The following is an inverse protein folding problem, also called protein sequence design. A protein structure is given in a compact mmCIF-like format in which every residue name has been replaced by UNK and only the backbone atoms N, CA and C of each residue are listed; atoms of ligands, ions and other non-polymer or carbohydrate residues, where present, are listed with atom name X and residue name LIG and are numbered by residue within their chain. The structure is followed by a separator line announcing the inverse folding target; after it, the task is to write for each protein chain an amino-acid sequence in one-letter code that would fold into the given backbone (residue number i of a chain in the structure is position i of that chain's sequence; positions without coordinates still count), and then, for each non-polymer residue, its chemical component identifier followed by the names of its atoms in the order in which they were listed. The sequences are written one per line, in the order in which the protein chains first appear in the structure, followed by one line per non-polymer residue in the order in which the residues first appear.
data_IF_817039780374
#
_entry.id   IF_817039780374
#
_cell.length_a   1.000
_cell.length_b   1.000
_cell.length_c   1.000
_cell.angle_alpha   90.00
_cell.angle_beta   90.00
_cell.angle_gamma   90.00
#
_symmetry.space_group_name_H-M   'P 1'
#
loop_
_entity.id
_entity.type
_entity.pdbx_description
1 polymer ?
#
# COMPACT_ATOMS: atom_id res chain seq x y z
N UNK A 1 14.53 27.32 61.57
CA UNK A 1 13.83 26.62 61.14
C UNK A 1 13.06 26.90 59.58
N UNK A 2 12.20 28.12 59.97
CA UNK A 2 11.13 28.71 58.22
C UNK A 2 12.22 28.35 57.06
N UNK A 3 13.29 29.08 57.04
CA UNK A 3 14.40 28.86 55.87
C UNK A 3 14.88 27.73 55.31
N UNK A 4 14.83 26.51 56.40
CA UNK A 4 15.46 25.57 55.71
C UNK A 4 13.98 24.50 55.23
N UNK A 5 12.68 24.95 55.83
CA UNK A 5 11.75 24.09 54.97
C UNK A 5 11.22 24.94 54.08
N UNK A 6 11.57 25.96 53.62
CA UNK A 6 11.56 27.03 51.90
C UNK A 6 12.43 25.95 50.80
N UNK A 7 13.91 26.00 51.45
CA UNK A 7 14.47 25.38 50.57
C UNK A 7 14.46 23.75 50.12
N UNK A 8 13.68 23.40 51.31
CA UNK A 8 13.29 21.81 51.00
C UNK A 8 12.21 21.59 49.79
N UNK A 9 11.13 22.24 50.09
CA UNK A 9 10.23 22.42 49.63
C UNK A 9 10.18 23.13 48.26
N UNK A 10 11.34 23.91 48.17
CA UNK A 10 11.29 24.15 46.03
C UNK A 10 12.39 23.45 45.57
N UNK A 11 13.17 22.18 47.00
CA UNK A 11 13.89 21.02 46.07
C UNK A 11 12.97 19.85 45.46
N UNK A 12 12.00 19.96 46.35
CA UNK A 12 11.10 18.79 46.25
C UNK A 12 9.79 18.98 44.73
N UNK A 13 10.12 20.62 44.42
CA UNK A 13 9.49 20.87 43.61
C UNK A 13 10.11 21.07 41.78
N UNK A 14 11.48 21.09 42.31
CA UNK A 14 11.95 21.08 41.09
C UNK A 14 12.74 20.05 40.54
N UNK A 15 12.44 18.77 41.50
CA UNK A 15 13.08 17.39 41.33
C UNK A 15 11.57 16.40 41.19
N UNK A 16 10.28 16.91 41.32
CA UNK A 16 8.89 16.76 40.80
C UNK A 16 8.71 17.31 39.20
N UNK A 17 9.63 17.47 38.79
CA UNK A 17 9.30 17.50 37.12
C UNK A 17 8.87 16.18 36.38
N UNK A 18 8.12 16.22 35.57
CA UNK A 18 7.16 15.19 34.73
C UNK A 18 8.39 14.14 34.61
N UNK A 19 9.02 12.90 34.78
CA UNK A 19 9.78 12.09 34.65
C UNK A 19 9.01 11.28 33.31
N UNK A 20 7.62 11.47 32.87
CA UNK A 20 7.48 11.08 31.79
C UNK A 20 7.14 12.20 30.49
N UNK A 21 8.35 12.28 29.78
CA UNK A 21 7.84 12.92 28.23
C UNK A 21 7.42 11.86 27.92
N UNK A 22 6.18 12.75 26.99
CA UNK A 22 5.01 12.26 26.14
C UNK A 22 6.10 11.53 25.25
N UNK A 23 6.75 10.18 25.47
CA UNK A 23 7.30 9.61 24.03
C UNK A 23 6.37 9.70 22.63
N UNK A 24 6.98 10.56 21.79
CA UNK A 24 6.14 10.97 20.58
C UNK A 24 6.26 9.73 19.48
N UNK A 25 5.19 9.47 19.46
CA UNK A 25 5.06 8.12 17.90
C UNK A 25 5.03 8.86 17.15
N UNK A 26 5.88 8.62 16.08
CA UNK A 26 5.97 9.00 14.85
C UNK A 26 5.54 7.91 14.06
N UNK A 27 4.62 8.16 13.32
CA UNK A 27 4.16 6.88 11.92
C UNK A 27 4.37 7.27 10.97
N UNK A 28 5.77 6.74 10.51
CA UNK A 28 6.24 6.87 8.56
C UNK A 28 5.50 5.63 7.96
N UNK A 29 4.77 6.41 7.08
CA UNK A 29 4.55 5.21 5.53
C UNK A 29 5.48 5.39 4.10
N UNK A 30 6.28 4.51 4.24
CA UNK A 30 7.23 4.27 2.99
C UNK A 30 7.08 2.85 1.91
N UNK A 31 7.50 3.38 0.72
CA UNK A 31 7.50 2.30 -0.29
C UNK A 31 8.25 1.34 0.02
N UNK A 32 7.87 0.33 -0.18
CA UNK A 32 9.53 -1.05 0.22
C UNK A 32 9.23 -0.93 -1.34
N UNK A 33 8.27 -1.55 -2.16
CA UNK A 33 8.11 -1.70 -3.94
C UNK A 33 7.43 -0.50 -4.35
N UNK A 34 8.29 -0.27 -5.80
CA UNK A 34 6.91 0.19 -6.49
C UNK A 34 5.87 -0.13 -7.25
N UNK A 35 5.15 0.13 -8.20
CA UNK A 35 4.75 -0.63 -8.95
C UNK A 35 5.40 -1.31 -9.83
N UNK A 36 5.28 -2.46 -9.91
CA UNK A 36 5.95 -3.63 -10.49
C UNK A 36 5.19 -4.62 -11.05
N UNK A 37 5.62 -5.51 -12.15
CA UNK A 37 5.04 -6.42 -13.00
C UNK A 37 5.48 -7.68 -12.62
N UNK A 38 5.23 -8.64 -12.51
CA UNK A 38 5.17 -9.92 -12.29
C UNK A 38 4.59 -11.28 -13.68
N UNK A 39 5.48 -11.50 -14.11
CA UNK A 39 5.02 -12.00 -15.37
C UNK A 39 4.53 -13.41 -15.32
N UNK A 40 3.97 -14.37 -16.20
CA UNK A 40 3.06 -15.52 -15.79
C UNK A 40 4.19 -16.60 -15.44
N UNK A 41 3.61 -17.30 -14.53
CA UNK A 41 4.49 -18.67 -14.04
C UNK A 41 6.02 -18.31 -13.60
N UNK A 42 6.19 -17.37 -12.91
CA UNK A 42 7.59 -16.58 -12.31
C UNK A 42 7.37 -15.99 -10.40
N UNK A 43 8.09 -16.27 -9.81
CA UNK A 43 8.49 -15.70 -8.83
C UNK A 43 8.84 -14.37 -8.54
N UNK A 44 8.55 -13.58 -8.27
CA UNK A 44 8.73 -12.10 -7.57
C UNK A 44 9.48 -12.07 -6.15
N UNK A 45 10.88 -11.71 -6.29
CA UNK A 45 10.80 -11.43 -5.01
C UNK A 45 11.35 -9.85 -4.08
N UNK A 46 10.12 -9.69 -4.12
CA UNK A 46 10.42 -8.37 -3.29
C UNK A 46 11.75 -7.34 -3.02
N UNK A 47 12.01 -5.83 -2.37
CA UNK A 47 12.96 -5.67 -1.77
C UNK A 47 12.86 -5.55 -0.01
N UNK A 48 14.01 -6.31 0.46
CA UNK A 48 13.85 -5.84 1.68
C UNK A 48 13.76 -4.74 2.51
N UNK A 49 12.93 -4.44 3.83
CA UNK A 49 13.04 -3.41 4.08
C UNK A 49 13.25 -3.43 5.62
N UNK A 50 14.19 -2.90 5.93
CA UNK A 50 14.80 -2.48 7.55
C UNK A 50 13.51 -2.35 8.80
N UNK A 51 13.24 -2.84 9.59
CA UNK A 51 11.90 -2.54 9.86
C UNK A 51 12.32 -2.45 11.47
N UNK A 52 13.65 -2.54 12.17
CA UNK A 52 14.35 -3.14 13.49
C UNK A 52 13.99 -2.29 14.59
N UNK A 53 13.78 -1.01 13.72
CA UNK A 53 13.80 0.67 14.70
C UNK A 53 12.14 0.48 15.15
N UNK A 54 10.82 -0.12 14.46
CA UNK A 54 9.78 -0.06 14.73
C UNK A 54 8.87 -0.50 16.05
N UNK A 55 8.21 -0.15 16.49
CA UNK A 55 7.47 -0.43 17.80
C UNK A 55 5.97 -1.44 16.95
N UNK A 56 5.88 -0.98 15.98
CA UNK A 56 4.36 -1.41 15.06
C UNK A 56 4.49 -1.58 13.87
N UNK A 57 4.62 -2.59 12.74
CA UNK A 57 5.00 -2.56 11.18
C UNK A 57 3.48 -3.26 10.92
N UNK A 58 3.25 -2.49 9.97
CA UNK A 58 2.03 -3.09 8.94
C UNK A 58 2.97 -3.14 7.53
N UNK A 59 2.18 -3.88 6.88
CA UNK A 59 2.89 -4.06 5.52
C UNK A 59 1.24 -3.78 4.59
N UNK A 60 1.29 -2.82 3.77
CA UNK A 60 -0.25 -2.76 2.92
C UNK A 60 0.71 -3.77 1.29
N UNK A 61 -0.10 -4.33 1.21
CA UNK A 61 0.36 -4.89 -0.46
C UNK A 61 -0.96 -4.67 -1.90
N UNK A 62 -1.13 -4.03 -2.91
CA UNK A 62 -1.58 -3.89 -3.68
C UNK A 62 -1.30 -4.69 -4.75
N UNK A 63 -2.49 -5.77 -4.97
CA UNK A 63 -2.01 -6.47 -6.64
C UNK A 63 -3.32 -6.17 -7.50
N UNK A 64 -2.83 -5.74 -8.78
CA UNK A 64 -3.80 -5.56 -9.62
C UNK A 64 -3.71 -6.05 -10.90
N UNK A 65 -4.80 -6.92 -11.23
CA UNK A 65 -4.90 -7.72 -12.29
C UNK A 65 -5.47 -7.17 -13.57
N UNK A 66 -4.30 -7.26 -15.01
CA UNK A 66 -4.40 -6.54 -15.76
C UNK A 66 -4.69 -7.67 -17.31
N UNK A 67 -5.22 -8.22 -16.99
CA UNK A 67 -5.40 -9.44 -18.48
C UNK A 67 -6.83 -9.44 -18.55
N UNK A 68 -7.75 -9.23 -19.64
CA UNK A 68 -8.76 -9.71 -20.11
C UNK A 68 -9.49 -11.28 -19.87
N UNK A 69 -8.70 -12.15 -19.72
CA UNK A 69 -8.81 -13.49 -19.49
C UNK A 69 -9.04 -13.82 -17.97
N UNK A 70 -9.51 -14.84 -17.86
CA UNK A 70 -9.57 -15.37 -16.56
C UNK A 70 -8.61 -15.52 -16.08
N UNK A 71 -7.68 -15.17 -14.15
CA UNK A 71 -6.57 -15.63 -13.40
C UNK A 71 -6.86 -16.24 -12.19
N UNK A 72 -6.41 -17.16 -12.12
CA UNK A 72 -6.81 -18.23 -10.63
C UNK A 72 -5.90 -17.17 -9.66
N UNK A 73 -5.95 -16.42 -9.35
CA UNK A 73 -5.11 -15.97 -8.13
C UNK A 73 -3.31 -15.57 -8.16
N UNK A 74 -2.83 -15.44 -7.26
CA UNK A 74 -1.28 -15.36 -6.94
C UNK A 74 -0.89 -15.74 -5.45
N UNK A 75 -0.15 -16.56 -5.57
CA UNK A 75 0.38 -17.01 -3.83
C UNK A 75 1.25 -15.96 -3.79
N UNK A 76 0.80 -14.89 -2.26
CA UNK A 76 1.81 -13.96 -1.53
C UNK A 76 2.57 -14.75 -0.43
N UNK A 77 3.45 -14.73 -0.09
CA UNK A 77 4.58 -14.98 0.57
C UNK A 77 5.10 -14.05 1.17
N UNK A 78 4.42 -13.67 2.90
CA UNK A 78 5.52 -12.77 3.35
C UNK A 78 6.35 -13.08 4.40
N UNK A 79 8.23 -12.56 4.13
CA UNK A 79 8.74 -13.53 5.12
C UNK A 79 9.24 -12.17 6.08
N UNK A 80 10.24 -12.68 6.91
CA UNK A 80 10.64 -11.62 8.48
C UNK A 80 11.81 -12.25 8.53
N UNK A 81 13.09 -11.62 8.74
CA UNK A 81 14.63 -11.83 9.19
C UNK A 81 14.66 -11.55 10.91
N UNK A 82 15.21 -12.07 11.68
CA UNK A 82 15.75 -11.85 13.12
C UNK A 82 17.16 -10.93 12.66
N UNK A 83 17.53 -10.39 11.81
CA UNK A 83 18.82 -9.90 11.45
C UNK A 83 20.03 -10.63 10.94
N UNK A 84 19.68 -12.00 10.40
CA UNK A 84 20.61 -12.42 9.31
C UNK A 84 19.96 -12.82 8.26
N UNK A 85 20.28 -13.84 7.34
CA UNK A 85 19.55 -14.20 6.21
C UNK A 85 19.39 -15.03 5.90
N UNK A 86 18.21 -15.55 7.64
CA UNK A 86 17.64 -17.02 7.25
C UNK A 86 16.50 -15.98 7.38
N UNK A 87 15.49 -15.90 6.19
CA UNK A 87 13.78 -15.56 6.30
C UNK A 87 13.41 -16.95 6.95
N UNK A 88 11.86 -16.49 7.42
CA UNK A 88 11.11 -16.83 7.77
C UNK A 88 10.26 -16.64 7.47
N UNK A 89 9.41 -17.47 6.82
CA UNK A 89 7.82 -17.03 6.57
C UNK A 89 6.75 -16.57 7.32
N UNK A 90 6.81 -15.38 7.36
CA UNK A 90 5.40 -15.06 8.59
C UNK A 90 3.61 -15.22 8.63
N UNK A 91 3.54 -15.16 6.76
CA UNK A 91 2.34 -15.76 6.06
C UNK A 91 2.36 -15.85 5.02
N UNK A 92 1.18 -16.76 4.73
CA UNK A 92 0.96 -17.26 3.13
C UNK A 92 -0.21 -17.15 3.07
N UNK A 93 -1.00 -16.51 1.80
CA UNK A 93 -1.97 -16.63 1.39
C UNK A 93 -2.27 -16.64 0.06
N UNK A 94 -3.22 -17.57 -0.56
CA UNK A 94 -3.45 -17.29 -2.12
C UNK A 94 -4.44 -16.18 -2.24
N UNK A 95 -4.12 -14.82 -3.14
CA UNK A 95 -5.34 -14.06 -3.50
C UNK A 95 -6.62 -14.49 -4.09
N UNK A 96 -7.86 -14.07 -4.63
CA UNK A 96 -8.65 -14.38 -4.95
C UNK A 96 -8.39 -13.71 -6.68
N UNK A 97 -8.26 -14.56 -7.61
CA UNK A 97 -8.25 -14.38 -9.06
C UNK A 97 -9.63 -14.19 -9.53
N UNK A 98 -9.81 -13.07 -10.84
CA UNK A 98 -10.98 -12.76 -11.54
C UNK A 98 -10.77 -12.44 -12.63
N UNK A 99 -11.64 -12.05 -14.03
CA UNK A 99 -11.71 -11.83 -15.07
C UNK A 99 -11.81 -10.18 -15.23
N UNK A 100 -10.91 -9.20 -15.00
CA UNK A 100 -10.46 -7.48 -14.69
C UNK A 100 -11.29 -7.19 -15.83
N UNK A 101 -12.83 -6.18 -15.66
CA UNK A 101 -12.93 -5.61 -17.30
C UNK A 101 -12.10 -4.55 -17.41
N UNK A 102 -11.75 -3.81 -18.41
CA UNK A 102 -11.17 -3.13 -19.12
C UNK A 102 -11.86 -1.86 -19.95
N UNK A 103 -11.39 -0.41 -19.83
CA UNK A 103 -11.35 0.19 -20.39
C UNK A 103 -10.59 1.22 -20.80
N UNK A 104 -10.48 2.37 -21.39
CA UNK A 104 -9.96 3.46 -21.47
C UNK A 104 -9.75 4.75 -20.83
N UNK A 105 -9.15 5.57 -19.98
CA UNK A 105 -9.11 7.12 -19.79
C UNK A 105 -9.70 8.35 -21.17
N UNK A 106 -10.58 8.72 -21.17
CA UNK A 106 -11.39 9.81 -22.07
C UNK A 106 -11.10 11.20 -21.80
N UNK A 107 -10.00 11.46 -21.19
CA UNK A 107 -9.72 12.66 -20.70
C UNK A 107 -8.18 13.22 -20.78
N UNK A 108 -8.42 14.19 -22.02
CA UNK A 108 -6.80 14.05 -22.45
C UNK A 108 -6.10 16.03 -21.15
N UNK A 109 -6.78 16.01 -20.01
CA UNK A 109 -6.35 17.06 -19.19
C UNK A 109 -6.47 16.13 -17.88
N UNK A 110 -6.27 15.22 -17.81
CA UNK A 110 -6.16 14.34 -16.07
C UNK A 110 -4.87 14.83 -15.90
N UNK A 111 -4.63 15.31 -14.60
CA UNK A 111 -3.44 15.89 -13.95
C UNK A 111 -3.47 15.20 -12.44
N UNK A 112 -2.15 15.17 -11.98
CA UNK A 112 -2.00 15.05 -10.39
C UNK A 112 -3.36 16.18 -9.67
N UNK A 113 -3.77 15.25 -8.55
CA UNK A 113 -4.49 16.53 -8.16
C UNK A 113 -5.93 16.36 -8.36
N UNK A 114 -6.28 15.71 -9.71
CA UNK A 114 -7.17 15.39 -10.10
C UNK A 114 -8.44 14.28 -9.48
N UNK A 115 -9.79 15.31 -8.81
CA UNK A 115 -10.70 14.16 -8.27
C UNK A 115 -11.28 13.23 -9.04
N UNK A 116 -11.62 13.49 -10.04
CA UNK A 116 -12.69 13.05 -11.09
C UNK A 116 -11.78 12.26 -12.42
N UNK A 117 -12.35 11.34 -12.86
CA UNK A 117 -11.70 10.61 -13.97
C UNK A 117 -12.29 10.54 -14.69
N UNK A 118 -12.77 11.13 -16.67
CA UNK A 118 -14.16 10.72 -17.28
C UNK A 118 -12.90 9.23 -18.02
N UNK A 119 -14.12 8.09 -18.44
CA UNK A 119 -13.72 6.90 -18.70
C UNK A 119 -14.31 6.30 -19.75
N UNK A 120 -13.81 5.90 -21.03
CA UNK A 120 -14.54 5.90 -22.85
C UNK A 120 -15.78 4.61 -22.44
N UNK A 121 -15.56 3.43 -21.46
CA UNK A 121 -17.06 2.78 -20.89
C UNK A 121 -17.00 2.50 -19.38
N UNK A 122 -17.61 3.23 -18.65
CA UNK A 122 -17.29 3.07 -17.30
C UNK A 122 -19.10 2.16 -17.10
N UNK A 123 -19.07 1.04 -17.89
CA UNK A 123 -20.31 -0.41 -17.65
C UNK A 123 -20.76 -0.31 -16.11
N UNK A 124 -22.33 0.47 -15.74
CA UNK A 124 -22.44 0.17 -14.63
C UNK A 124 -22.19 -1.62 -13.80
N UNK A 125 -21.77 -1.49 -13.30
CA UNK A 125 -21.10 -3.16 -12.24
C UNK A 125 -19.42 -2.82 -12.29
N UNK A 126 -18.68 -2.41 -12.96
CA UNK A 126 -17.73 -1.86 -13.30
C UNK A 126 -16.55 -0.90 -12.72
N UNK A 127 -16.18 -0.14 -13.21
CA UNK A 127 -15.40 0.89 -12.46
C UNK A 127 -16.49 2.12 -11.77
N UNK A 128 -17.56 2.06 -11.90
CA UNK A 128 -18.69 2.76 -10.83
C UNK A 128 -19.05 2.20 -10.03
N UNK A 129 -18.76 1.16 -9.74
CA UNK A 129 -19.03 0.44 -8.45
C UNK A 129 -18.37 1.24 -6.87
N UNK A 130 -19.36 1.75 -5.98
CA UNK A 130 -18.95 2.74 -4.73
C UNK A 130 -17.72 1.43 -3.49
N UNK A 131 -16.58 1.95 -3.61
CA UNK A 131 -15.69 1.73 -2.74
C UNK A 131 -14.81 0.65 -3.54
N UNK A 132 -15.00 0.07 -5.13
CA UNK A 132 -13.97 -0.71 -6.00
C UNK A 132 -12.85 0.09 -5.97
N UNK A 133 -11.87 -0.58 -5.79
CA UNK A 133 -10.67 0.05 -5.98
C UNK A 133 -10.15 -0.83 -7.68
N UNK A 134 -9.40 0.36 -8.79
CA UNK A 134 -9.84 -0.18 -9.62
C UNK A 134 -7.78 0.14 -10.47
N UNK A 135 -7.28 0.05 -11.22
CA UNK A 135 -5.66 0.42 -11.99
C UNK A 135 -5.46 0.68 -12.88
N UNK A 136 -4.96 2.19 -13.37
CA UNK A 136 -4.33 2.95 -13.87
C UNK A 136 -2.96 2.26 -14.65
N UNK A 137 -2.82 1.45 -15.68
CA UNK A 137 -1.92 0.96 -16.44
C UNK A 137 -1.07 2.22 -17.50
N UNK A 138 0.10 2.77 -16.67
CA UNK A 138 0.46 4.30 -17.25
C UNK A 138 1.73 3.41 -18.54
N UNK A 139 2.59 4.11 -19.39
CA UNK A 139 3.96 3.00 -19.89
C UNK A 139 4.64 2.71 -20.02
N UNK A 140 5.06 3.20 -18.46
CA UNK A 140 5.90 2.73 -17.23
C UNK A 140 5.30 2.22 -15.89
N UNK A 141 5.31 1.11 -15.81
CA UNK A 141 4.70 0.32 -14.66
C UNK A 141 4.74 1.30 -12.83
N UNK A 142 6.07 1.87 -13.19
CA UNK A 142 6.14 2.78 -11.57
C UNK A 142 5.78 3.78 -11.57
N UNK A 143 5.10 4.81 -12.88
CA UNK A 143 4.02 5.51 -13.20
C UNK A 143 2.42 5.20 -13.15
N UNK A 144 2.37 3.74 -12.65
CA UNK A 144 0.74 3.49 -12.62
C UNK A 144 0.70 4.24 -11.30
N UNK A 145 -0.89 3.66 -11.03
CA UNK A 145 -1.62 4.05 -9.59
C UNK A 145 -2.57 3.15 -9.97
N UNK A 146 -3.08 3.10 -8.53
CA UNK A 146 -4.32 2.09 -8.34
C UNK A 146 -5.53 3.27 -7.51
N UNK A 147 -6.48 3.47 -7.67
CA UNK A 147 -7.65 4.42 -7.91
C UNK A 147 -9.25 4.03 -7.03
N UNK A 148 -9.56 4.59 -6.24
CA UNK A 148 -11.08 4.06 -5.15
C UNK A 148 -11.95 4.76 -5.87
N UNK A 149 -13.13 4.72 -5.94
CA UNK A 149 -14.24 5.28 -6.60
C UNK A 149 -15.39 5.64 -5.46
N UNK A 150 -15.53 6.87 -5.30
CA UNK A 150 -16.92 7.68 -4.64
C UNK A 150 -17.87 7.06 -5.07
N UNK A 151 -18.38 8.40 -5.89
CA UNK A 151 -19.92 7.96 -6.43
C UNK A 151 -19.44 8.44 -8.30
N UNK A 152 -20.87 7.68 -8.58
CA UNK A 152 -20.85 7.61 -10.23
C UNK A 152 -21.77 8.77 -10.96
N UNK A 153 -21.26 9.37 -12.00
CA UNK A 153 -21.96 10.05 -12.61
C UNK A 153 -21.87 9.49 -14.34
N UNK A 154 -22.34 8.71 -15.43
CA UNK A 154 -22.02 7.98 -16.32
C UNK A 154 -20.73 8.26 -17.19
N UNK A 155 -19.47 7.58 -17.17
CA UNK A 155 -18.28 7.57 -17.57
C UNK A 155 -17.43 8.52 -16.55
N UNK A 156 -18.09 9.52 -16.30
CA UNK A 156 -17.16 10.23 -15.30
C UNK A 156 -17.21 9.80 -13.60
N UNK A 157 -16.42 8.99 -13.15
CA UNK A 157 -15.88 8.16 -11.95
C UNK A 157 -15.43 9.27 -11.18
N UNK A 158 -15.93 9.63 -9.58
CA UNK A 158 -15.30 10.55 -8.48
C UNK A 158 -14.33 9.81 -7.79
N UNK A 159 -13.38 9.97 -7.62
CA UNK A 159 -12.22 9.13 -6.97
C UNK A 159 -12.18 9.53 -5.61
N UNK A 160 -11.89 8.74 -4.78
CA UNK A 160 -11.62 8.66 -3.11
C UNK A 160 -10.53 9.21 -2.64
N UNK A 161 -9.26 9.50 -3.33
CA UNK A 161 -7.95 10.14 -3.29
C UNK A 161 -8.12 10.92 -4.68
N UNK A 162 -7.26 11.85 -4.36
CA UNK A 162 -6.72 13.09 -6.06
C UNK A 162 -5.71 11.68 -6.41
N UNK A 163 -5.72 11.87 -7.79
CA UNK A 163 -4.68 11.14 -8.45
C UNK A 163 -3.28 11.93 -7.99
N UNK A 164 -2.34 11.07 -7.58
CA UNK A 164 -0.73 11.07 -6.94
C UNK A 164 -0.24 11.61 -8.99
N UNK A 165 -0.83 11.05 -10.36
CA UNK A 165 -0.10 11.57 -11.17
C UNK A 165 -0.98 11.82 -12.15
N UNK A 166 -0.17 12.71 -13.12
CA UNK A 166 -1.17 12.76 -14.13
C UNK A 166 -0.67 11.74 -15.24
N UNK A 167 -1.86 11.39 -15.73
CA UNK A 167 -1.80 10.07 -16.90
C UNK A 167 -2.60 10.78 -18.29
N UNK A 168 -1.77 9.98 -19.62
CA UNK A 168 -2.22 10.30 -20.80
C UNK A 168 -3.48 9.51 -21.12
N UNK A 169 -4.39 10.37 -22.10
CA UNK A 169 -5.23 10.18 -22.79
C UNK A 169 -5.24 8.81 -22.93
N UNK A 170 -6.43 7.99 -23.03
CA UNK A 170 -6.31 6.66 -24.01
C UNK A 170 -5.27 5.27 -22.86
N UNK A 171 -5.41 5.71 -22.38
CA UNK A 171 -4.32 4.67 -21.08
C UNK A 171 -5.36 3.59 -20.45
N UNK A 172 -4.91 2.62 -20.96
CA UNK A 172 -6.01 0.91 -19.92
C UNK A 172 -6.31 1.35 -18.72
N UNK A 173 -7.18 0.66 -17.63
CA UNK A 173 -7.63 0.94 -16.87
C UNK A 173 -8.81 -0.16 -16.33
N UNK A 174 -8.20 -0.84 -15.18
CA UNK A 174 -8.78 -2.48 -14.80
C UNK A 174 -9.21 -2.52 -13.96
N UNK A 175 -10.32 -3.01 -13.88
CA UNK A 175 -11.14 -2.90 -12.34
C UNK A 175 -10.94 -3.35 -11.23
N UNK A 176 -10.07 -4.25 -11.22
CA UNK A 176 -9.87 -5.25 -10.00
C UNK A 176 -8.22 -4.95 -9.72
N UNK A 177 -8.59 -4.83 -8.36
CA UNK A 177 -7.04 -4.45 -7.71
C UNK A 177 -7.42 -5.32 -6.20
N UNK A 178 -6.49 -5.99 -5.89
CA UNK A 178 -6.65 -6.97 -4.24
C UNK A 178 -5.91 -6.29 -3.23
N UNK A 179 -6.41 -5.89 -1.85
CA UNK A 179 -5.87 -5.03 -0.96
C UNK A 179 -5.59 -5.87 0.20
N UNK A 180 -4.47 -5.97 0.50
CA UNK A 180 -4.07 -6.76 1.78
C UNK A 180 -3.54 -6.19 2.72
N UNK A 181 -3.40 -6.20 4.21
CA UNK A 181 -2.73 -5.59 5.21
C UNK A 181 -2.69 -6.56 6.31
N UNK A 182 -1.13 -7.07 6.52
CA UNK A 182 -0.84 -7.79 7.31
C UNK A 182 0.27 -7.06 8.80
N UNK A 183 -0.15 -7.69 9.88
CA UNK A 183 0.89 -6.81 10.88
C UNK A 183 2.36 -7.67 10.95
N UNK A 184 3.06 -6.94 11.24
CA UNK A 184 4.19 -7.97 11.59
C UNK A 184 4.92 -7.81 12.46
N UNK A 185 5.04 -8.96 13.12
CA UNK A 185 5.48 -8.91 14.77
C UNK A 185 7.04 -8.22 15.19
N UNK A 186 6.85 -7.45 16.55
CA UNK A 186 7.81 -6.30 16.62
C UNK A 186 9.86 -6.72 16.68
N UNK A 187 9.14 -8.03 16.83
CA UNK A 187 10.88 -8.62 17.35
C UNK A 187 11.63 -8.60 15.27
N UNK A 188 10.49 -8.95 14.46
CA UNK A 188 11.62 -8.82 13.08
C UNK A 188 12.25 -7.62 12.88
N UNK A 189 13.60 -7.75 12.23
CA UNK A 189 14.37 -6.56 11.85
C UNK A 189 14.35 -6.13 10.55
N UNK A 190 13.92 -7.14 9.55
CA UNK A 190 13.33 -7.06 8.19
C UNK A 190 12.20 -7.92 7.59
N UNK A 191 11.36 -7.21 6.75
CA UNK A 191 10.20 -7.86 6.17
C UNK A 191 10.57 -7.56 4.46
N UNK A 192 10.03 -8.76 3.74
CA UNK A 192 10.06 -8.71 2.27
C UNK A 192 8.68 -8.96 1.53
N UNK A 193 8.26 -9.37 0.81
CA UNK A 193 6.81 -9.86 -0.05
C UNK A 193 7.60 -10.53 -1.19
N UNK A 194 6.88 -11.77 -1.27
CA UNK A 194 7.51 -12.70 -2.25
C UNK A 194 5.84 -12.87 -3.55
N UNK A 195 5.82 -12.72 -4.63
CA UNK A 195 4.73 -12.94 -5.20
C UNK A 195 5.01 -14.04 -6.04
N UNK A 196 4.11 -14.91 -5.93
CA UNK A 196 4.22 -16.02 -7.16
C UNK A 196 3.30 -15.87 -7.53
N UNK A 197 3.32 -15.80 -8.93
CA UNK A 197 2.58 -15.72 -10.02
C UNK A 197 2.44 -17.08 -11.11
N UNK A 198 1.41 -17.74 -10.38
CA UNK A 198 1.20 -19.50 -10.44
C UNK A 198 0.50 -19.66 -12.00
N UNK A 199 -0.20 -18.43 -12.11
CA UNK A 199 -0.99 -18.25 -13.54
C UNK A 199 -0.08 -18.11 -14.65
N UNK A 200 -0.34 -19.38 -15.80
CA UNK A 200 0.34 -19.58 -16.96
C UNK A 200 -0.10 -18.13 -17.77
N UNK A 201 -0.24 -18.05 -18.42
CA UNK A 201 -0.69 -16.99 -19.35
C UNK A 201 -1.31 -15.13 -19.19
N UNK A 202 -1.03 -14.84 -17.84
CA UNK A 202 -1.32 -13.62 -16.98
C UNK A 202 0.00 -12.98 -16.85
N UNK A 203 0.29 -11.19 -16.60
CA UNK A 203 1.04 -11.08 -15.82
C UNK A 203 0.17 -10.20 -14.72
N UNK A 204 0.53 -9.74 -13.53
CA UNK A 204 0.25 -9.04 -12.14
C UNK A 204 1.14 -7.82 -12.37
N UNK A 205 0.13 -7.15 -11.68
CA UNK A 205 1.06 -5.94 -10.97
C UNK A 205 1.24 -6.05 -9.94
N UNK A 206 1.87 -5.25 -9.00
CA UNK A 206 1.76 -5.29 -7.41
C UNK A 206 2.82 -4.00 -6.82
N UNK A 207 2.63 -3.58 -5.79
CA UNK A 207 2.99 -2.53 -4.70
C UNK A 207 3.11 -3.19 -3.36
N UNK A 208 4.06 -2.33 -3.05
CA UNK A 208 4.26 -2.63 -0.84
C UNK A 208 4.79 -1.71 -0.36
N UNK A 209 3.78 -1.06 0.32
CA UNK A 209 4.10 -0.17 1.48
C UNK A 209 4.11 -0.52 2.72
N UNK A 210 4.79 0.01 3.61
CA UNK A 210 4.89 -0.51 5.15
C UNK A 210 4.84 0.91 6.09
N UNK A 211 3.82 0.87 6.81
CA UNK A 211 3.65 1.79 7.93
C UNK A 211 4.76 1.06 9.59
N UNK A 212 5.39 1.92 9.76
CA UNK A 212 6.29 1.96 10.96
C UNK A 212 6.01 2.98 11.68
N UNK A 213 5.23 2.69 13.54
CA UNK A 213 5.15 3.63 14.61
C UNK A 213 6.55 3.17 15.10
N UNK A 214 7.32 4.40 15.27
CA UNK A 214 9.07 4.64 16.00
C UNK A 214 7.81 5.53 16.96
N UNK A 215 9.62 5.59 18.01
CA UNK A 215 9.39 6.73 19.06
C UNK A 215 10.48 7.21 19.31
N UNK A 216 10.34 8.92 19.51
CA UNK A 216 12.05 9.63 19.85
C UNK A 216 11.90 9.53 21.44
#
# INVERSE_FOLDING_TARGET
MKRIMLILFVCILLLAQPLGGAITKTTTIDTIDDWQSVAAATLDVGVAKNISSSYSTKIYLEIAYTNANAQAGVDVIIEISYADDNWVKLTEFTTVGDTPATTTINDATVTAGDTTITLTDATTGDFDVPARKWFIVDGTVANSESVKTVVNAVHTVTLAQDLIRSHADSLNVWDFVVEKVVSVPMAAAYVRVLINNTDADASIHYTTRVSMVTGI
#
